data_IF_734560629100
#
_entry.id   IF_734560629100
#
_cell.length_a   1.000
_cell.length_b   1.000
_cell.length_c   1.000
_cell.angle_alpha   90.00
_cell.angle_beta   90.00
_cell.angle_gamma   90.00
#
_symmetry.space_group_name_H-M   'P 1'
#
loop_
_entity.id
_entity.type
_entity.pdbx_description
1 polymer ?
#
# COMPACT_ATOMS: atom_id res chain seq x y z
N UNK A 1 -6.80 -25.72 -6.43
CA UNK A 1 -5.38 -24.72 -6.49
C UNK A 1 -4.85 -23.83 -5.23
N UNK A 2 -3.34 -24.33 -4.67
CA UNK A 2 -3.06 -23.38 -3.89
C UNK A 2 -2.59 -22.48 -4.41
N UNK A 3 -3.05 -21.07 -3.50
CA UNK A 3 -1.97 -19.96 -3.68
C UNK A 3 -1.52 -19.29 -2.56
N UNK A 4 0.06 -18.59 -2.42
CA UNK A 4 0.78 -18.66 -1.75
C UNK A 4 1.45 -16.78 -1.60
N UNK A 5 1.10 -16.13 -0.65
CA UNK A 5 1.52 -14.73 -0.28
C UNK A 5 3.51 -14.54 -0.20
N UNK A 6 3.97 -14.68 -1.27
CA UNK A 6 5.45 -14.63 -0.76
C UNK A 6 6.25 -13.61 -0.12
N UNK A 7 5.23 -12.10 -0.46
CA UNK A 7 5.81 -10.86 0.09
C UNK A 7 4.63 -9.98 0.94
N UNK A 8 4.39 -9.54 1.68
CA UNK A 8 3.54 -8.18 1.65
C UNK A 8 4.52 -7.16 1.52
N UNK A 9 3.90 -6.03 1.06
CA UNK A 9 5.15 -4.95 0.93
C UNK A 9 4.06 -3.74 1.24
N UNK A 10 5.06 -3.03 2.12
CA UNK A 10 4.04 -1.24 2.35
C UNK A 10 4.72 -0.20 2.41
N UNK A 11 4.10 1.12 2.28
CA UNK A 11 4.61 2.07 2.07
C UNK A 11 5.65 2.69 3.26
N UNK A 12 4.93 2.50 4.05
CA UNK A 12 5.58 3.07 5.33
C UNK A 12 4.75 4.68 5.65
N UNK A 13 4.86 5.20 6.58
CA UNK A 13 4.94 6.62 6.69
C UNK A 13 5.53 7.84 5.84
N UNK A 14 7.12 7.37 5.33
CA UNK A 14 7.83 8.28 5.02
C UNK A 14 7.72 8.54 3.70
N UNK A 15 6.51 9.07 2.91
CA UNK A 15 6.21 8.91 2.04
C UNK A 15 7.48 9.38 0.85
N UNK A 16 8.00 9.11 -0.39
CA UNK A 16 8.55 9.81 -1.09
C UNK A 16 8.25 10.86 -2.41
N UNK A 17 8.51 12.12 -1.57
CA UNK A 17 8.33 13.43 -2.73
C UNK A 17 8.29 13.51 -4.04
N UNK A 18 7.28 13.58 -5.02
CA UNK A 18 7.40 13.73 -6.04
C UNK A 18 6.76 15.03 -6.36
N UNK A 19 7.59 15.84 -6.80
CA UNK A 19 7.24 17.43 -6.98
C UNK A 19 6.40 17.43 -8.24
N UNK A 20 5.74 18.59 -9.07
CA UNK A 20 4.95 18.47 -9.46
C UNK A 20 3.79 17.55 -9.54
N UNK A 21 3.37 16.41 -8.49
CA UNK A 21 2.47 15.90 -8.44
C UNK A 21 0.95 16.49 -7.70
N UNK A 22 0.19 15.74 -7.73
CA UNK A 22 -1.10 16.41 -6.67
C UNK A 22 -1.80 14.52 -6.65
N UNK A 23 -1.53 14.20 -5.11
CA UNK A 23 -0.72 14.91 -4.32
C UNK A 23 0.81 14.39 -4.40
N UNK A 24 1.43 15.75 -3.84
CA UNK A 24 3.16 15.71 -4.05
C UNK A 24 3.69 14.33 -3.19
N UNK A 25 3.41 13.41 -2.80
CA UNK A 25 3.94 12.28 -1.71
C UNK A 25 3.19 11.41 -2.58
N UNK A 26 4.12 10.23 -2.80
CA UNK A 26 3.54 9.01 -3.30
C UNK A 26 3.78 7.45 -2.51
N UNK A 27 2.92 6.83 -2.46
CA UNK A 27 3.06 5.17 -1.28
C UNK A 27 3.64 4.44 -2.41
N UNK A 28 3.78 4.56 -3.97
CA UNK A 28 4.00 3.56 -5.04
C UNK A 28 5.21 2.70 -4.19
N UNK A 29 6.56 3.23 -3.75
CA UNK A 29 7.56 2.45 -3.40
C UNK A 29 7.25 1.37 -2.40
N UNK A 30 6.51 0.32 -2.37
CA UNK A 30 6.33 -0.06 -1.26
C UNK A 30 7.47 -1.17 -0.62
N UNK A 31 8.08 -1.34 0.43
CA UNK A 31 8.92 -2.22 0.93
C UNK A 31 8.15 -3.78 1.50
N UNK A 32 8.95 -4.95 1.49
CA UNK A 32 8.99 -5.82 2.44
C UNK A 32 8.93 -6.04 3.84
N UNK A 33 8.04 -6.51 4.27
CA UNK A 33 7.76 -6.26 5.32
C UNK A 33 8.26 -7.51 6.64
N UNK A 34 8.71 -8.11 7.49
CA UNK A 34 8.76 -9.09 7.62
C UNK A 34 7.68 -9.22 9.23
N UNK A 35 6.95 -10.69 9.32
CA UNK A 35 6.11 -10.87 10.25
C UNK A 35 4.19 -11.04 9.60
N UNK A 36 3.64 -10.95 10.75
CA UNK A 36 2.04 -11.22 10.13
C UNK A 36 1.85 -9.45 10.33
N UNK A 37 1.07 -9.26 9.52
CA UNK A 37 0.70 -7.60 9.35
C UNK A 37 -1.00 -8.00 9.25
N UNK A 38 -1.61 -6.29 10.14
CA UNK A 38 -2.76 -6.87 10.15
C UNK A 38 -3.58 -6.15 9.11
N UNK A 39 -4.75 -6.62 8.50
CA UNK A 39 -5.36 -6.10 7.49
C UNK A 39 -6.97 -5.64 7.91
N UNK A 40 -6.69 -4.19 7.56
CA UNK A 40 -8.31 -3.00 7.81
C UNK A 40 -8.87 -2.96 6.51
N UNK A 41 -10.41 -2.51 6.67
CA UNK A 41 -11.16 -2.19 6.03
C UNK A 41 -10.17 -1.93 4.65
N UNK A 42 -9.57 -0.37 4.96
CA UNK A 42 -9.01 0.57 4.04
C UNK A 42 -7.84 0.08 3.99
N UNK A 43 -7.34 -0.88 4.37
CA UNK A 43 -5.68 -1.65 3.88
C UNK A 43 -5.00 -2.17 4.96
N UNK A 44 -3.56 -2.25 4.88
CA UNK A 44 -2.73 -2.87 5.69
C UNK A 44 -2.05 -2.06 6.80
N UNK A 45 -1.95 -2.24 7.87
CA UNK A 45 -1.52 -1.92 8.84
C UNK A 45 0.35 -1.17 8.11
N UNK A 46 0.83 -0.36 8.31
CA UNK A 46 1.58 0.34 7.90
C UNK A 46 2.08 0.86 6.82
N UNK A 47 0.57 0.72 5.54
CA UNK A 47 1.00 0.98 4.36
C UNK A 47 -0.56 2.44 4.48
N UNK A 48 -0.23 3.05 3.41
CA UNK A 48 -0.68 4.44 2.92
C UNK A 48 -0.79 4.28 1.95
N UNK A 49 -2.42 4.66 1.81
CA UNK A 49 -2.93 5.75 0.58
C UNK A 49 -3.04 7.40 0.28
N UNK A 50 -2.23 7.04 -0.19
CA UNK A 50 -1.84 8.69 -0.78
C UNK A 50 -2.86 9.79 -1.47
N UNK A 51 -4.01 9.01 -2.23
CA UNK A 51 -4.87 9.90 -3.04
C UNK A 51 -6.18 8.77 -2.79
N UNK A 52 -6.91 8.98 -1.36
CA UNK A 52 -8.04 8.45 -1.50
C UNK A 52 -9.21 8.33 -2.19
N UNK A 53 -9.25 9.61 -2.99
CA UNK A 53 -10.25 9.67 -3.62
C UNK A 53 -9.99 8.89 -5.20
N UNK A 54 -8.65 8.58 -5.67
CA UNK A 54 -8.78 7.84 -7.03
C UNK A 54 -8.15 6.52 -6.63
N UNK A 55 -7.07 6.13 -5.78
CA UNK A 55 -6.42 5.13 -5.18
C UNK A 55 -6.44 4.57 -4.09
N UNK A 56 -8.00 4.37 -3.53
CA UNK A 56 -7.88 4.16 -2.06
C UNK A 56 -9.23 3.54 -2.00
N UNK A 57 -9.85 3.48 -0.62
CA UNK A 57 -11.33 2.93 0.20
C UNK A 57 -11.08 1.11 -0.35
N UNK A 58 -12.43 0.95 0.22
CA UNK A 58 -12.61 -0.95 0.05
C UNK A 58 -12.27 -1.80 -0.94
N UNK A 59 -12.59 -1.24 -2.11
CA UNK A 59 -12.33 -1.78 -3.50
C UNK A 59 -10.91 -2.07 -3.49
N UNK A 60 -10.02 -1.30 -2.81
CA UNK A 60 -8.28 -0.62 -3.31
C UNK A 60 -7.64 -1.21 -2.42
N UNK A 61 -7.87 -1.71 -1.07
CA UNK A 61 -7.73 -2.10 0.25
C UNK A 61 -6.24 -2.49 0.36
N UNK A 62 -5.72 -3.60 -0.91
CA UNK A 62 -4.85 -4.25 -1.41
C UNK A 62 -4.66 -4.82 -2.42
N UNK A 63 -3.55 -4.63 -3.18
CA UNK A 63 -3.63 -4.79 -4.57
C UNK A 63 -2.28 -5.94 -4.54
N UNK A 64 -2.29 -7.00 -5.55
CA UNK A 64 -2.10 -8.30 -5.59
C UNK A 64 -1.29 -8.39 -6.80
N UNK A 65 -0.01 -8.83 -7.13
CA UNK A 65 0.69 -9.19 -8.31
C UNK A 65 1.41 -10.92 -8.43
N UNK A 66 1.29 -11.16 -9.89
CA UNK A 66 1.67 -12.47 -9.64
C UNK A 66 3.01 -12.50 -11.02
#
# INVERSE_FOLDING_TARGET
MTARVEAVCVSGTDLESVPDRKPVRTGIDKKTVAGRVAVHELGLDGDVQANRKHHGGEGQAVYAYA
#
